data_IF_099684192004
#
_entry.id   IF_099684192004
#
_cell.length_a   1.000
_cell.length_b   1.000
_cell.length_c   1.000
_cell.angle_alpha   90.00
_cell.angle_beta   90.00
_cell.angle_gamma   90.00
#
_symmetry.space_group_name_H-M   'P 1'
#
loop_
_entity.id
_entity.type
_entity.pdbx_description
1 polymer ?
#
# COMPACT_ATOMS: atom_id res chain seq x y z
N UNK A 1 -11.58 -16.28 -5.16
CA UNK A 1 -10.25 -16.61 -4.41
C UNK A 1 -10.59 -17.16 -2.85
N UNK A 2 -10.26 -17.66 -1.91
CA UNK A 2 -10.00 -17.85 -1.05
C UNK A 2 -9.36 -16.77 0.10
N UNK A 3 -10.10 -16.26 1.03
CA UNK A 3 -9.58 -15.15 1.72
C UNK A 3 -8.19 -15.04 1.98
N UNK A 4 -7.44 -14.06 2.15
CA UNK A 4 -6.14 -14.29 2.58
C UNK A 4 -6.09 -14.10 4.45
N UNK A 5 -5.08 -14.66 5.03
CA UNK A 5 -5.04 -14.60 6.78
C UNK A 5 -4.64 -13.19 6.65
N UNK A 6 -4.97 -12.18 7.32
CA UNK A 6 -4.10 -10.71 7.88
C UNK A 6 -3.41 -11.24 9.10
N UNK A 7 -1.93 -10.56 8.72
CA UNK A 7 -1.48 -10.88 10.03
C UNK A 7 -0.19 -9.66 10.60
N UNK A 8 -0.67 -9.01 11.76
CA UNK A 8 0.46 -7.46 11.89
C UNK A 8 1.59 -8.40 12.56
N UNK A 9 2.38 -8.21 11.91
CA UNK A 9 3.64 -8.27 12.54
C UNK A 9 4.31 -7.10 13.22
N UNK A 10 4.25 -7.46 15.00
CA UNK A 10 4.69 -6.56 15.83
C UNK A 10 5.45 -7.08 16.66
N UNK A 11 6.58 -6.56 16.66
CA UNK A 11 7.89 -7.33 17.07
C UNK A 11 7.93 -6.05 19.16
N UNK A 12 8.21 -6.71 20.09
CA UNK A 12 8.04 -6.61 21.07
C UNK A 12 8.70 -5.45 21.48
N UNK A 13 10.20 -4.63 20.74
CA UNK A 13 11.02 -3.89 20.86
C UNK A 13 9.74 -2.22 20.48
N UNK A 14 9.07 -2.17 19.77
CA UNK A 14 8.25 -1.64 18.94
C UNK A 14 6.76 -1.36 19.59
N UNK A 15 6.59 -2.54 19.93
CA UNK A 15 4.90 -2.41 20.97
C UNK A 15 5.08 -1.51 22.24
N UNK A 16 6.29 -1.75 22.90
CA UNK A 16 6.37 -1.24 24.01
C UNK A 16 6.75 0.31 24.04
N UNK A 17 6.54 1.00 22.54
CA UNK A 17 6.44 2.29 22.23
C UNK A 17 5.65 2.89 22.13
N UNK A 18 4.39 2.07 21.50
CA UNK A 18 3.28 2.36 21.01
C UNK A 18 2.55 2.80 22.71
N UNK A 19 1.77 4.31 22.48
CA UNK A 19 0.36 4.49 23.34
C UNK A 19 -0.58 3.43 22.92
N UNK A 20 -1.39 3.40 24.05
CA UNK A 20 -2.92 2.85 23.71
C UNK A 20 -3.76 3.18 22.47
N UNK A 21 -3.63 4.41 22.17
CA UNK A 21 -4.06 4.83 20.95
C UNK A 21 -3.33 4.40 19.84
N UNK A 22 -2.17 4.99 19.18
CA UNK A 22 -1.35 4.32 18.46
C UNK A 22 -1.85 2.36 18.06
N UNK A 23 -1.96 1.69 19.30
CA UNK A 23 -2.02 0.43 19.10
C UNK A 23 -3.46 -0.17 18.66
N UNK A 24 -4.55 0.87 19.37
CA UNK A 24 -5.80 0.87 18.80
C UNK A 24 -6.15 1.26 17.51
N UNK A 25 -5.22 2.34 16.78
CA UNK A 25 -5.30 2.50 15.45
C UNK A 25 -4.93 1.82 14.47
N UNK A 26 -3.87 1.16 15.40
CA UNK A 26 -2.51 0.70 14.53
C UNK A 26 -3.42 -1.11 13.72
N UNK A 27 -4.47 -1.59 15.11
CA UNK A 27 -5.44 -2.55 14.93
C UNK A 27 -6.74 -2.18 13.78
N UNK A 28 -6.84 -0.92 14.13
CA UNK A 28 -8.24 -0.88 13.21
C UNK A 28 -8.28 -0.41 12.10
N UNK A 29 -7.06 -0.15 11.86
CA UNK A 29 -5.96 0.22 10.50
C UNK A 29 -5.73 -1.22 9.41
N UNK A 30 -5.06 -2.29 10.08
CA UNK A 30 -4.70 -3.81 10.14
C UNK A 30 -5.75 -4.49 9.56
N UNK A 31 -6.75 -4.42 10.41
CA UNK A 31 -7.64 -5.20 10.65
C UNK A 31 -7.27 -7.06 10.87
N UNK A 32 -6.12 -7.06 11.86
CA UNK A 32 -5.81 -8.60 11.70
C UNK A 32 -6.31 -9.24 12.05
N UNK A 33 -6.30 -10.72 11.42
CA UNK A 33 -6.94 -12.45 11.96
C UNK A 33 -5.95 -12.59 12.70
N UNK A 34 -4.37 -11.84 12.90
CA UNK A 34 -3.79 -12.24 14.05
C UNK A 34 -2.44 -11.24 14.27
N UNK A 35 -2.11 -11.49 15.73
CA UNK A 35 -0.62 -10.47 15.78
C UNK A 35 0.50 -11.51 16.14
N UNK A 36 1.12 -11.41 15.25
CA UNK A 36 2.53 -12.28 14.75
C UNK A 36 3.81 -11.61 15.81
N UNK A 37 4.45 -12.22 17.07
CA UNK A 37 5.17 -11.30 17.88
C UNK A 37 6.48 -12.73 17.65
N UNK A 38 7.20 -12.48 16.74
CA UNK A 38 8.44 -13.23 16.29
C UNK A 38 9.22 -13.36 17.60
N UNK A 39 9.40 -12.62 18.57
CA UNK A 39 10.47 -12.46 19.97
C UNK A 39 9.25 -12.75 20.99
N UNK A 40 10.37 -14.64 21.98
CA UNK A 40 9.50 -14.61 23.29
C UNK A 40 9.06 -13.09 24.21
N UNK A 41 7.87 -13.26 24.54
CA UNK A 41 6.91 -12.39 25.46
C UNK A 41 6.59 -13.03 26.74
N UNK A 42 6.34 -12.28 27.96
CA UNK A 42 6.01 -12.48 29.21
C UNK A 42 4.86 -11.97 29.76
N UNK A 43 4.04 -11.37 28.78
CA UNK A 43 2.67 -10.56 28.71
C UNK A 43 1.91 -10.12 26.88
N UNK A 44 2.11 -11.65 26.85
CA UNK A 44 1.38 -11.22 25.37
C UNK A 44 -0.25 -9.93 24.73
N UNK A 45 -0.70 -10.23 26.33
CA UNK A 45 -1.98 -9.07 26.55
C UNK A 45 -1.93 -7.71 25.74
N UNK A 46 -0.73 -6.80 26.10
CA UNK A 46 0.20 -5.86 25.77
C UNK A 46 0.25 -5.17 23.87
N UNK A 47 0.22 -6.71 23.53
CA UNK A 47 -0.11 -6.19 21.63
C UNK A 47 -1.33 -6.31 20.67
N UNK A 48 -2.08 -6.23 21.99
CA UNK A 48 -3.50 -5.73 21.39
C UNK A 48 -4.26 -5.04 22.02
N UNK A 49 -5.39 -4.25 21.59
CA UNK A 49 -6.08 -3.29 22.25
C UNK A 49 -7.11 -3.80 23.41
N UNK A 50 -7.84 -3.07 24.49
CA UNK A 50 -8.48 -3.84 25.45
C UNK A 50 -9.59 -4.26 24.91
N UNK A 51 -10.13 -5.45 24.86
CA UNK A 51 -11.34 -6.19 24.63
C UNK A 51 -11.29 -6.91 22.99
N UNK A 52 -10.05 -6.49 22.36
CA UNK A 52 -9.87 -7.43 21.08
C UNK A 52 -9.72 -8.69 21.24
N UNK A 53 -9.82 -9.49 20.87
CA UNK A 53 -10.00 -11.08 20.39
C UNK A 53 -9.16 -11.81 19.85
N UNK A 54 -7.94 -10.60 18.57
CA UNK A 54 -7.33 -11.03 17.83
C UNK A 54 -6.16 -11.74 18.72
N UNK A 55 -6.46 -13.41 18.44
CA UNK A 55 -4.83 -14.07 18.77
C UNK A 55 -3.87 -13.47 18.65
N UNK A 56 -2.61 -13.52 19.25
CA UNK A 56 -1.45 -13.39 19.47
C UNK A 56 -0.50 -14.28 19.17
N UNK A 57 0.13 -14.41 18.53
CA UNK A 57 0.84 -15.72 17.61
C UNK A 57 2.48 -15.99 18.78
N UNK A 58 3.01 -16.32 19.80
CA UNK A 58 3.97 -16.13 20.05
C UNK A 58 5.20 -17.48 20.07
N UNK A 59 6.53 -17.22 19.84
CA UNK A 59 7.37 -18.27 19.49
C UNK A 59 7.12 -19.75 20.09
N UNK A 60 6.21 -20.20 20.57
CA UNK A 60 6.03 -21.22 21.30
C UNK A 60 5.78 -23.11 20.60
N UNK A 61 6.41 -22.89 19.42
CA UNK A 61 6.33 -23.74 17.77
C UNK A 61 4.40 -24.80 18.08
N UNK A 62 3.35 -23.50 18.72
CA UNK A 62 2.21 -24.00 17.95
C UNK A 62 2.10 -23.37 16.51
N UNK A 63 1.16 -24.62 16.47
CA UNK A 63 0.74 -24.68 14.91
C UNK A 63 -0.96 -23.61 15.16
N UNK A 64 -0.71 -22.61 14.30
CA UNK A 64 -2.41 -21.94 13.63
C UNK A 64 -3.11 -22.27 12.65
N UNK A 65 -4.11 -21.79 12.69
CA UNK A 65 -5.22 -21.90 11.23
C UNK A 65 -6.26 -20.55 11.34
N UNK A 66 -5.79 -20.17 10.28
CA UNK A 66 -6.11 -18.41 10.29
C UNK A 66 -6.63 -18.89 8.84
N UNK A 67 -8.34 -19.20 9.06
CA UNK A 67 -9.00 -19.54 7.53
C UNK A 67 -8.53 -20.76 6.95
N UNK A 68 -8.01 -20.47 5.51
CA UNK A 68 -7.43 -21.43 4.83
C UNK A 68 -5.93 -21.30 4.89
N UNK A 69 -5.14 -20.64 5.27
CA UNK A 69 -3.34 -20.70 5.98
C UNK A 69 -3.05 -21.00 7.20
N UNK A 70 -2.00 -22.17 7.36
CA UNK A 70 -1.50 -22.83 7.76
C UNK A 70 -0.26 -21.92 8.44
N UNK A 71 0.31 -21.74 9.55
CA UNK A 71 0.95 -20.67 10.07
C UNK A 71 1.37 -21.19 11.52
N UNK A 72 3.23 -21.99 11.54
CA UNK A 72 3.79 -21.86 12.65
C UNK A 72 4.66 -20.44 12.82
N UNK A 73 4.77 -20.77 14.17
CA UNK A 73 5.89 -19.45 15.07
C UNK A 73 6.97 -20.33 15.93
N UNK A 74 8.05 -20.59 15.22
CA UNK A 74 9.37 -21.29 16.20
C UNK A 74 9.91 -20.36 16.45
N UNK A 75 10.53 -20.51 17.54
CA UNK A 75 11.68 -20.05 18.95
C UNK A 75 12.96 -20.76 18.47
N UNK A 76 12.93 -22.41 17.69
CA UNK A 76 14.20 -23.11 17.96
C UNK A 76 14.08 -24.38 16.84
N UNK A 77 15.31 -24.57 16.35
CA UNK A 77 15.38 -25.26 15.05
C UNK A 77 14.52 -26.72 15.93
N UNK A 78 14.09 -26.94 16.91
CA UNK A 78 13.46 -28.62 17.87
C UNK A 78 12.14 -27.94 17.35
N UNK A 79 11.24 -26.66 17.55
CA UNK A 79 9.87 -26.74 17.51
C UNK A 79 10.26 -26.85 15.82
N UNK A 80 10.98 -26.18 14.72
CA UNK A 80 10.93 -26.43 13.38
C UNK A 80 11.23 -27.61 12.99
N UNK A 81 11.86 -28.63 13.57
CA UNK A 81 11.75 -30.50 13.19
C UNK A 81 10.33 -30.97 13.55
N UNK A 82 9.93 -30.59 15.22
CA UNK A 82 8.46 -30.91 15.54
C UNK A 82 7.17 -30.68 14.60
N UNK A 83 7.22 -28.89 14.14
CA UNK A 83 6.29 -28.65 13.19
C UNK A 83 6.44 -29.33 12.41
N UNK A 84 7.59 -29.28 11.10
CA UNK A 84 7.84 -30.26 10.20
C UNK A 84 7.43 -31.76 9.99
N UNK A 85 7.46 -32.05 10.88
CA UNK A 85 7.27 -33.85 10.96
C UNK A 85 5.53 -34.32 11.68
N UNK A 86 5.13 -33.02 11.51
CA UNK A 86 3.83 -33.39 11.61
C UNK A 86 2.74 -33.22 10.45
N UNK A 87 1.86 -33.82 10.83
CA UNK A 87 0.31 -33.71 10.09
C UNK A 87 0.07 -32.43 9.35
N UNK A 88 0.32 -31.16 9.58
CA UNK A 88 -0.63 -30.33 9.45
C UNK A 88 1.07 -29.63 8.32
N UNK A 89 2.00 -30.18 8.08
CA UNK A 89 3.35 -29.06 7.31
C UNK A 89 4.11 -30.47 6.72
N UNK A 90 3.59 -31.89 7.24
CA UNK A 90 4.38 -33.28 6.55
C UNK A 90 3.84 -33.97 6.08
N UNK A 91 2.15 -33.79 5.49
CA UNK A 91 1.32 -34.97 4.27
C UNK A 91 1.25 -33.11 3.45
N UNK A 92 1.84 -33.33 2.08
CA UNK A 92 1.30 -32.56 0.87
C UNK A 92 -0.58 -32.75 0.77
N UNK A 93 -1.63 -32.13 1.69
CA UNK A 93 -2.75 -32.21 0.99
C UNK A 93 -2.87 -32.67 -0.44
N UNK A 94 -4.00 -32.97 -1.27
CA UNK A 94 -4.66 -32.55 -2.20
C UNK A 94 -5.02 -31.85 -2.74
N UNK A 95 -5.08 -30.61 -1.59
CA UNK A 95 -5.35 -29.22 -1.87
C UNK A 95 -4.35 -28.02 -2.24
N UNK A 96 -3.42 -28.48 -2.10
CA UNK A 96 -2.25 -27.41 -2.58
C UNK A 96 -1.59 -26.53 -2.24
N UNK A 97 -2.19 -26.55 -0.84
CA UNK A 97 -1.70 -25.03 0.09
C UNK A 97 -0.53 -25.23 0.35
N UNK A 98 0.10 -23.76 0.59
CA UNK A 98 1.15 -23.53 1.32
C UNK A 98 1.22 -23.06 2.73
N UNK A 99 2.22 -23.93 3.07
CA UNK A 99 2.32 -23.43 4.59
C UNK A 99 2.73 -22.47 4.91
N UNK A 100 3.02 -22.13 6.12
CA UNK A 100 4.21 -20.43 6.96
C UNK A 100 4.43 -20.99 7.79
N UNK A 101 6.06 -20.45 7.96
CA UNK A 101 6.82 -20.60 9.28
C UNK A 101 7.53 -19.30 9.70
N UNK A 102 6.44 -18.86 10.68
CA UNK A 102 7.98 -17.82 11.51
C UNK A 102 8.63 -18.43 12.33
N UNK A 103 9.97 -17.56 12.14
CA UNK A 103 11.22 -17.49 13.05
C UNK A 103 12.01 -16.50 13.34
N UNK A 104 12.83 -16.96 13.84
CA UNK A 104 13.89 -15.66 14.26
C UNK A 104 15.32 -16.23 14.06
N UNK A 105 14.84 -17.11 13.10
CA UNK A 105 16.35 -18.45 13.40
C UNK A 105 16.72 -18.31 11.60
N UNK A 106 16.37 -16.95 10.87
CA UNK A 106 16.66 -16.59 9.32
C UNK A 106 17.38 -15.24 9.44
N UNK A 107 18.36 -15.21 8.84
CA UNK A 107 18.92 -13.68 9.15
C UNK A 107 19.67 -12.80 7.69
N UNK A 108 19.40 -11.96 6.95
CA UNK A 108 19.84 -11.75 6.01
C UNK A 108 21.17 -10.31 6.37
N UNK A 109 22.64 -11.06 6.43
CA UNK A 109 23.69 -10.58 5.80
C UNK A 109 24.29 -9.94 4.97
N UNK A 110 24.70 -9.06 4.47
CA UNK A 110 25.22 -8.40 3.58
C UNK A 110 26.73 -7.90 3.57
N UNK A 111 27.83 -8.83 3.10
CA UNK A 111 28.80 -7.77 3.14
C UNK A 111 29.09 -6.71 1.73
N UNK A 112 29.12 -5.21 2.11
CA UNK A 112 29.71 -4.95 0.84
C UNK A 112 30.66 -4.44 -0.13
N UNK A 113 31.58 -4.98 0.91
CA UNK A 113 32.95 -5.02 0.55
C UNK A 113 33.14 -6.29 -0.49
N UNK A 114 32.61 -7.21 -0.40
CA UNK A 114 32.18 -8.80 -1.37
C UNK A 114 31.30 -8.31 -2.21
N UNK A 115 30.30 -7.23 -2.19
CA UNK A 115 29.06 -7.81 -2.98
C UNK A 115 28.62 -8.56 -2.91
N UNK A 116 28.35 -9.14 -1.22
CA UNK A 116 27.76 -10.91 -1.41
C UNK A 116 26.27 -10.76 -0.48
N UNK A 117 25.64 -11.47 -0.35
CA UNK A 117 24.54 -11.51 0.49
C UNK A 117 24.21 -12.86 0.60
N UNK A 118 24.34 -12.97 2.24
CA UNK A 118 24.16 -14.63 2.44
C UNK A 118 22.90 -14.87 3.68
N UNK A 119 22.66 -15.83 3.74
CA UNK A 119 21.03 -16.15 4.61
C UNK A 119 21.83 -16.72 5.74
N UNK A 120 22.00 -15.94 7.07
CA UNK A 120 22.93 -16.80 7.58
C UNK A 120 21.56 -17.70 8.63
N UNK A 121 21.91 -18.61 9.40
CA UNK A 121 21.43 -19.80 9.84
C UNK A 121 20.79 -21.08 8.64
N UNK A 122 20.97 -20.20 7.73
CA UNK A 122 19.89 -21.49 6.58
C UNK A 122 20.49 -22.95 6.32
N UNK A 123 21.69 -23.48 6.69
CA UNK A 123 22.40 -24.51 6.83
C UNK A 123 21.61 -25.19 8.14
N UNK A 124 21.55 -24.97 9.06
CA UNK A 124 21.07 -25.75 10.64
C UNK A 124 19.70 -25.61 9.93
N UNK A 125 18.96 -24.23 9.68
CA UNK A 125 17.65 -24.21 9.52
C UNK A 125 17.09 -25.53 8.42
N UNK A 126 17.68 -25.66 7.18
CA UNK A 126 17.48 -26.88 6.33
C UNK A 126 17.83 -27.89 6.98
N UNK A 127 18.81 -28.18 7.97
CA UNK A 127 18.76 -29.57 8.40
C UNK A 127 17.56 -30.01 9.30
N UNK A 128 17.71 -29.18 10.27
CA UNK A 128 15.98 -28.86 11.01
C UNK A 128 14.73 -29.20 9.91
N UNK A 129 14.47 -28.22 9.08
CA UNK A 129 13.40 -28.99 8.17
C UNK A 129 13.84 -30.60 7.58
N UNK A 130 15.20 -31.30 7.47
CA UNK A 130 14.64 -32.88 7.04
C UNK A 130 15.36 -32.28 5.67
N UNK A 131 15.70 -33.91 5.00
CA UNK A 131 16.56 -34.04 3.54
C UNK A 131 15.27 -34.54 2.67
N UNK A 132 14.63 -34.07 2.05
CA UNK A 132 13.63 -34.57 0.81
C UNK A 132 13.72 -35.88 0.55
N UNK A 133 13.55 -36.47 1.23
CA UNK A 133 13.62 -38.49 0.80
C UNK A 133 12.98 -38.77 -0.15
N UNK A 134 11.88 -37.87 -0.66
CA UNK A 134 11.21 -38.66 -1.87
C UNK A 134 9.84 -38.35 -1.44
N UNK A 135 9.08 -37.66 -0.51
CA UNK A 135 8.06 -37.19 0.05
C UNK A 135 7.50 -36.09 -0.50
N UNK A 136 6.56 -35.47 -1.46
CA UNK A 136 6.20 -34.28 -1.82
C UNK A 136 5.69 -33.39 0.06
N UNK A 137 6.73 -32.53 0.29
CA UNK A 137 6.32 -31.87 1.30
C UNK A 137 5.24 -30.64 0.34
N UNK A 138 4.43 -30.17 1.63
CA UNK A 138 3.42 -28.58 0.82
C UNK A 138 4.86 -27.58 1.03
N UNK A 139 4.61 -27.21 -0.31
CA UNK A 139 5.04 -25.89 -0.48
C UNK A 139 5.45 -24.78 0.83
N UNK A 140 6.79 -24.16 1.41
CA UNK A 140 6.45 -23.25 2.77
C UNK A 140 7.31 -21.82 2.44
N UNK A 141 6.31 -20.84 2.77
CA UNK A 141 7.07 -19.74 3.11
C UNK A 141 7.39 -19.68 4.86
N UNK A 142 8.51 -18.67 4.58
CA UNK A 142 9.55 -18.64 5.83
C UNK A 142 9.57 -17.25 6.08
N UNK A 143 8.68 -17.02 7.15
CA UNK A 143 8.63 -15.98 7.84
C UNK A 143 10.01 -15.27 8.48
N UNK A 144 10.78 -14.51 8.04
CA UNK A 144 12.24 -14.15 8.61
C UNK A 144 11.85 -13.05 9.38
N UNK A 145 12.04 -12.82 11.05
CA UNK A 145 11.34 -11.97 11.72
C UNK A 145 12.88 -11.05 12.30
N UNK A 146 14.10 -11.25 11.66
CA UNK A 146 14.95 -10.22 11.41
C UNK A 146 15.28 -9.38 10.09
N UNK A 147 14.58 -10.16 9.34
CA UNK A 147 14.29 -9.38 7.86
C UNK A 147 13.49 -8.67 7.44
N UNK A 148 13.63 -7.31 7.09
CA UNK A 148 12.91 -6.45 6.51
C UNK A 148 11.68 -6.98 5.99
N UNK A 149 10.41 -6.29 6.63
CA UNK A 149 9.23 -7.15 5.29
C UNK A 149 9.16 -6.43 3.77
N UNK A 150 9.86 -5.71 3.33
CA UNK A 150 10.09 -5.45 1.97
C UNK A 150 10.76 -6.26 1.08
N UNK A 151 11.44 -7.12 1.92
CA UNK A 151 12.76 -8.26 1.44
C UNK A 151 12.26 -9.64 0.89
N UNK A 152 12.14 -10.13 0.22
CA UNK A 152 11.77 -11.04 -0.29
C UNK A 152 12.58 -11.77 -1.17
N UNK A 153 13.06 -13.61 -0.91
CA UNK A 153 13.90 -14.37 -2.19
C UNK A 153 14.14 -15.57 -1.33
N UNK A 154 14.32 -16.58 -2.58
CA UNK A 154 14.34 -18.03 -2.69
C UNK A 154 16.21 -17.93 -2.26
N UNK A 155 16.23 -19.34 -1.52
CA UNK A 155 17.56 -19.35 -0.82
C UNK A 155 17.74 -20.81 -1.08
N UNK A 156 18.53 -21.21 -1.88
CA UNK A 156 19.11 -23.02 -2.02
C UNK A 156 17.30 -23.98 -1.57
N UNK A 157 16.18 -23.97 -1.60
CA UNK A 157 15.34 -24.67 -1.62
C UNK A 157 14.43 -23.72 -0.42
N UNK A 158 14.68 -22.39 -0.09
CA UNK A 158 13.79 -21.45 0.90
C UNK A 158 13.12 -20.57 0.40
N UNK A 159 11.64 -20.47 0.20
CA UNK A 159 11.38 -19.33 -0.05
C UNK A 159 11.29 -18.14 1.61
N UNK A 160 12.06 -17.23 1.69
CA UNK A 160 12.44 -16.57 2.79
C UNK A 160 11.35 -14.53 2.13
N UNK A 161 10.49 -14.49 3.23
CA UNK A 161 9.63 -13.11 3.17
C UNK A 161 10.42 -12.76 4.24
N UNK A 162 10.46 -11.71 4.79
CA UNK A 162 11.37 -10.32 5.78
C UNK A 162 9.40 -10.56 6.89
N UNK A 163 9.80 -10.50 7.90
CA UNK A 163 8.30 -9.50 8.58
C UNK A 163 9.11 -8.37 9.56
N UNK A 164 10.09 -8.16 9.62
CA UNK A 164 10.56 -7.37 10.54
C UNK A 164 10.32 -5.80 10.04
N UNK A 165 10.04 -4.49 10.95
CA UNK A 165 10.12 -3.68 10.67
C UNK A 165 10.58 -3.05 9.52
N UNK A 166 9.88 -2.49 8.99
CA UNK A 166 10.91 -1.42 7.77
C UNK A 166 11.40 -0.41 8.31
N UNK A 167 12.93 0.22 7.70
CA UNK A 167 13.24 0.80 8.61
C UNK A 167 13.31 2.33 7.48
N UNK A 168 11.97 3.16 7.83
CA UNK A 168 12.24 4.45 6.61
C UNK A 168 12.77 5.54 7.40
N UNK A 169 12.96 6.59 6.34
CA UNK A 169 13.47 8.28 6.93
C UNK A 169 11.70 8.55 7.70
N UNK A 170 12.49 8.54 8.92
CA UNK A 170 11.90 9.21 10.21
C UNK A 170 11.07 8.27 11.57
N UNK A 171 10.80 7.35 10.95
CA UNK A 171 10.09 6.14 12.12
C UNK A 171 10.13 4.70 11.28
N UNK A 172 10.20 3.63 11.89
CA UNK A 172 10.11 2.18 11.74
C UNK A 172 8.42 2.15 11.12
N UNK A 173 8.46 1.02 10.21
CA UNK A 173 6.94 0.95 9.72
C UNK A 173 6.81 -0.31 9.86
N UNK A 174 5.63 -0.97 10.35
CA UNK A 174 5.06 -1.70 11.38
C UNK A 174 4.30 -3.03 9.63
N UNK A 175 4.85 -3.91 9.61
CA UNK A 175 3.93 -4.68 8.30
C UNK A 175 2.73 -5.34 8.66
N UNK A 176 1.98 -5.04 8.11
CA UNK A 176 1.00 -5.76 7.50
C UNK A 176 1.12 -6.83 6.69
N UNK A 177 0.99 -8.39 6.92
CA UNK A 177 0.71 -9.04 5.98
C UNK A 177 -0.70 -10.29 5.56
N UNK A 178 -0.93 -9.98 3.73
CA UNK A 178 -1.93 -10.57 3.44
C UNK A 178 -1.11 -12.07 3.15
N UNK A 179 -1.24 -13.35 3.78
CA UNK A 179 -0.92 -14.53 3.42
C UNK A 179 -2.09 -15.06 2.64
N UNK A 180 -1.56 -15.54 1.76
CA UNK A 180 -2.56 -16.69 0.31
C UNK A 180 -1.74 -17.47 0.38
N UNK A 181 -3.16 -18.47 0.16
CA UNK A 181 -2.75 -19.91 0.26
C UNK A 181 -2.08 -20.89 -0.69
N UNK A 182 -1.69 -19.68 -1.35
CA UNK A 182 -0.67 -20.18 -2.42
C UNK A 182 0.11 -19.94 -2.43
N UNK A 183 0.83 -19.42 -0.88
CA UNK A 183 2.21 -18.97 -1.00
C UNK A 183 2.73 -17.37 -1.30
N UNK A 184 1.54 -16.44 -1.85
CA UNK A 184 1.55 -15.10 -2.00
C UNK A 184 1.77 -14.62 -0.85
N UNK A 185 2.20 -13.65 -0.93
CA UNK A 185 2.53 -12.47 0.34
C UNK A 185 2.50 -11.16 0.01
N UNK A 186 1.18 -10.51 0.26
CA UNK A 186 0.82 -8.96 0.16
C UNK A 186 1.26 -8.35 1.20
N UNK A 187 2.23 -7.42 1.11
CA UNK A 187 3.15 -6.75 2.61
C UNK A 187 2.60 -5.17 2.02
N UNK A 188 1.69 -4.73 3.12
CA UNK A 188 1.46 -3.35 3.33
C UNK A 188 2.27 -2.93 5.06
N UNK A 189 1.92 -1.41 4.70
CA UNK A 189 2.98 -0.98 6.10
C UNK A 189 3.11 0.43 6.32
N UNK A 190 2.91 0.41 8.01
CA UNK A 190 2.10 1.09 8.82
C UNK A 190 3.09 2.07 9.52
N UNK A 191 3.67 3.19 9.05
CA UNK A 191 4.32 4.61 9.81
C UNK A 191 4.33 4.79 10.66
N UNK A 192 5.36 4.14 11.99
CA UNK A 192 4.28 4.63 13.29
C UNK A 192 4.34 6.06 14.01
N UNK A 193 4.81 7.12 12.88
CA UNK A 193 5.23 8.21 13.01
C UNK A 193 3.90 8.86 12.41
N UNK A 194 2.51 8.01 12.02
CA UNK A 194 1.67 8.05 11.10
C UNK A 194 0.22 7.59 11.78
N UNK A 195 0.70 6.87 13.15
CA UNK A 195 -0.48 6.82 14.33
C UNK A 195 -1.12 7.84 15.15
N UNK A 196 -2.57 7.77 15.23
CA UNK A 196 -3.57 8.08 15.95
C UNK A 196 -3.41 9.95 15.15
N UNK A 197 -3.45 10.51 15.79
CA UNK A 197 -3.21 12.19 15.70
C UNK A 197 -2.48 12.74 14.05
N UNK A 198 -1.27 11.65 14.20
CA UNK A 198 -0.19 11.88 13.66
C UNK A 198 -0.14 11.19 12.27
N UNK A 199 -1.56 10.58 12.04
CA UNK A 199 -1.82 10.05 10.76
C UNK A 199 -2.51 11.37 10.37
N UNK A 200 -2.94 12.41 10.38
CA UNK A 200 -3.37 13.42 10.19
C UNK A 200 -2.29 14.89 9.21
N UNK A 201 -2.70 14.95 7.80
CA UNK A 201 -1.63 15.81 7.29
C UNK A 201 -1.47 17.17 8.16
N UNK A 202 -0.18 17.49 8.00
CA UNK A 202 0.32 18.90 8.99
C UNK A 202 0.38 18.61 10.41
N UNK A 203 0.30 17.50 11.18
CA UNK A 203 0.30 17.18 12.31
C UNK A 203 1.63 16.07 12.92
N UNK A 204 2.60 16.69 13.38
CA UNK A 204 3.80 15.81 13.79
C UNK A 204 3.41 16.13 15.10
N UNK A 205 4.80 15.59 15.78
CA UNK A 205 4.70 14.89 17.29
C UNK A 205 4.14 16.61 18.39
N UNK A 206 4.90 17.72 18.10
CA UNK A 206 4.44 18.78 19.06
C UNK A 206 3.07 19.21 18.84
N UNK A 207 2.27 19.20 17.65
CA UNK A 207 0.61 18.95 17.21
C UNK A 207 -0.24 18.37 17.28
N UNK A 208 0.19 17.02 18.07
CA UNK A 208 -0.57 15.83 18.25
C UNK A 208 -0.31 16.02 19.45
N UNK A 209 0.96 15.80 20.68
CA UNK A 209 0.68 16.50 21.73
C UNK A 209 0.16 17.85 22.48
N UNK A 210 -0.48 18.58 21.83
CA UNK A 210 -0.93 19.82 22.10
C UNK A 210 -2.28 19.34 21.88
N UNK A 211 -2.72 18.60 20.73
CA UNK A 211 -4.47 18.33 20.44
C UNK A 211 -4.79 17.35 21.62
N UNK A 212 -3.82 16.44 21.93
CA UNK A 212 -4.28 15.19 22.85
C UNK A 212 -4.18 16.39 24.21
N UNK A 213 -3.46 17.03 24.77
CA UNK A 213 -3.40 17.91 25.84
C UNK A 213 -4.41 18.63 25.83
N UNK A 214 -5.09 19.36 24.46
CA UNK A 214 -6.52 20.02 24.61
C UNK A 214 -7.89 18.88 24.37
N UNK A 215 -7.50 17.64 24.80
CA UNK A 215 -8.56 16.55 24.91
C UNK A 215 -9.14 16.20 23.35
N UNK A 216 -8.53 16.60 22.28
CA UNK A 216 -8.72 15.72 21.11
C UNK A 216 -7.99 14.96 20.82
N UNK A 217 -8.70 13.89 19.58
CA UNK A 217 -8.59 12.56 19.33
C UNK A 217 -8.99 13.53 17.37
N UNK A 218 -9.08 12.00 16.70
CA UNK A 218 -9.58 12.68 14.85
C UNK A 218 -10.51 12.64 14.84
N UNK A 219 -11.76 11.73 15.65
CA UNK A 219 -13.38 11.98 15.54
C UNK A 219 -13.35 13.09 16.14
N UNK A 220 -13.52 13.63 17.60
CA UNK A 220 -13.62 15.02 17.94
C UNK A 220 -12.89 16.12 16.94
N UNK A 221 -11.81 16.00 16.44
CA UNK A 221 -11.59 17.04 15.48
C UNK A 221 -12.45 16.83 14.06
N UNK A 222 -12.55 15.94 13.74
CA UNK A 222 -13.63 16.07 12.30
C UNK A 222 -14.43 17.21 12.48
N UNK A 223 -15.12 16.71 13.70
CA UNK A 223 -16.59 17.31 14.38
C UNK A 223 -16.32 19.06 14.62
N UNK A 224 -14.65 19.49 14.42
CA UNK A 224 -14.28 20.60 15.29
C UNK A 224 -14.38 22.13 14.06
N UNK A 225 -14.53 22.92 14.51
CA UNK A 225 -14.46 24.48 13.79
C UNK A 225 -13.17 24.66 13.77
N UNK A 226 -12.75 25.16 12.23
CA UNK A 226 -10.68 24.90 12.25
C UNK A 226 -10.64 26.50 13.46
N UNK A 227 -11.35 27.07 13.76
CA UNK A 227 -10.77 28.40 14.42
C UNK A 227 -10.67 28.29 16.24
N UNK A 228 -11.37 27.35 16.44
CA UNK A 228 -11.24 26.91 17.95
C UNK A 228 -9.43 25.85 18.08
N UNK A 229 -9.36 25.83 17.25
CA UNK A 229 -7.88 25.16 17.38
C UNK A 229 -6.59 26.35 16.94
N UNK A 230 -7.15 27.52 16.71
CA UNK A 230 -5.73 28.48 16.22
C UNK A 230 -5.14 28.78 17.37
N UNK A 231 -6.02 28.48 18.34
CA UNK A 231 -5.72 28.79 19.93
C UNK A 231 -4.65 28.28 20.51
N UNK A 232 -4.53 27.28 19.62
CA UNK A 232 -3.31 26.13 20.33
C UNK A 232 -1.88 26.35 19.52
N UNK A 233 -0.85 25.54 20.68
CA UNK A 233 0.18 25.97 20.41
C UNK A 233 0.64 25.41 19.24
N UNK A 234 1.20 26.12 18.23
CA UNK A 234 1.62 25.40 16.71
C UNK A 234 0.94 25.49 15.49
N UNK A 235 -0.76 25.77 16.17
CA UNK A 235 -1.64 26.04 15.28
C UNK A 235 -1.99 27.55 15.03
N UNK A 236 -1.88 27.83 13.31
CA UNK A 236 -1.94 29.02 12.78
C UNK A 236 -4.15 28.61 11.98
N UNK A 237 -4.30 29.63 11.62
CA UNK A 237 -5.38 29.25 10.62
C UNK A 237 -5.16 28.39 9.61
N UNK A 238 -4.53 28.36 8.54
CA UNK A 238 -4.00 27.25 7.62
C UNK A 238 -3.77 25.99 7.81
N UNK A 239 -2.99 25.99 9.02
CA UNK A 239 -2.73 24.45 9.95
C UNK A 239 -4.06 23.66 10.51
N UNK A 240 -4.96 24.59 11.34
CA UNK A 240 -5.98 24.35 11.84
C UNK A 240 -6.76 23.54 10.62
N UNK A 241 -7.55 24.22 9.18
CA UNK A 241 -7.98 23.92 8.33
C UNK A 241 -7.76 22.47 7.71
N UNK A 242 -6.41 22.74 7.64
CA UNK A 242 -5.31 21.41 6.85
C UNK A 242 -6.14 19.98 8.30
N UNK A 243 -5.77 20.26 9.49
CA UNK A 243 -5.80 19.26 10.42
C UNK A 243 -7.09 18.38 10.52
N UNK A 244 -8.38 19.94 10.32
CA UNK A 244 -9.70 19.47 10.19
C UNK A 244 -10.31 18.28 9.25
N UNK A 245 -9.61 19.35 8.08
CA UNK A 245 -9.89 18.80 6.71
C UNK A 245 -9.64 17.13 6.66
N UNK A 246 -8.09 16.72 6.69
CA UNK A 246 -7.80 15.59 6.96
C UNK A 246 -8.26 14.89 7.91
N UNK A 247 -8.87 15.28 9.23
CA UNK A 247 -9.53 14.55 9.94
C UNK A 247 -10.99 14.17 9.51
N UNK A 248 -11.68 15.41 8.67
CA UNK A 248 -13.08 14.42 8.51
C UNK A 248 -12.51 13.45 6.43
N UNK A 249 -11.75 13.78 6.25
CA UNK A 249 -11.35 12.86 5.19
C UNK A 249 -11.07 11.27 5.81
N UNK A 250 -10.13 10.90 7.19
CA UNK A 250 -9.70 10.04 7.39
C UNK A 250 -10.85 9.43 8.38
N UNK A 251 -11.47 10.18 9.03
CA UNK A 251 -12.64 9.52 9.78
C UNK A 251 -13.84 9.32 9.02
N UNK A 252 -14.23 9.63 7.92
CA UNK A 252 -15.66 9.82 7.07
C UNK A 252 -15.34 9.12 5.68
N UNK A 253 -14.16 9.04 5.06
CA UNK A 253 -14.00 8.08 4.00
C UNK A 253 -14.41 9.37 2.39
N UNK A 254 -14.43 10.44 3.21
CA UNK A 254 -14.48 11.67 2.29
C UNK A 254 -13.49 11.99 1.28
N UNK A 255 -13.87 12.31 0.30
CA UNK A 255 -12.95 13.35 -0.82
C UNK A 255 -13.36 14.63 -0.49
N UNK A 256 -12.12 15.62 -0.30
CA UNK A 256 -12.88 17.08 -0.01
C UNK A 256 -12.19 17.81 -0.97
N UNK A 257 -12.19 18.16 -2.32
CA UNK A 257 -12.23 19.23 -2.93
C UNK A 257 -11.75 20.84 -2.76
N UNK A 258 -10.25 21.18 -2.29
CA UNK A 258 -9.85 22.53 -2.08
C UNK A 258 -9.23 23.34 -3.32
N UNK A 259 -9.38 23.06 -4.33
CA UNK A 259 -9.02 23.77 -5.17
C UNK A 259 -10.19 23.32 -6.62
N UNK A 260 -9.75 24.82 -7.57
CA UNK A 260 -10.98 25.06 -8.19
C UNK A 260 -10.51 24.67 -9.84
N UNK A 261 -9.08 24.20 -9.70
CA UNK A 261 -8.75 23.53 -11.04
C UNK A 261 -9.35 22.48 -11.62
N UNK A 262 -9.55 22.56 -13.49
CA UNK A 262 -10.23 21.66 -13.78
C UNK A 262 -9.47 20.26 -14.02
N UNK A 263 -10.16 19.10 -13.41
CA UNK A 263 -9.87 17.89 -13.96
C UNK A 263 -9.35 17.46 -15.61
N UNK A 264 -8.97 16.72 -16.33
CA UNK A 264 -8.90 16.15 -18.03
C UNK A 264 -9.98 16.03 -18.12
N UNK A 265 -11.05 16.70 -19.15
CA UNK A 265 -12.44 16.05 -19.64
C UNK A 265 -12.42 14.85 -20.52
N UNK A 266 -11.26 14.24 -21.00
CA UNK A 266 -11.55 13.30 -21.70
C UNK A 266 -10.24 12.38 -20.89
N UNK A 267 -10.28 11.81 -20.23
CA UNK A 267 -9.09 10.83 -19.37
C UNK A 267 -9.00 9.45 -19.70
N UNK A 268 -8.02 9.39 -20.43
CA UNK A 268 -7.46 7.55 -20.57
C UNK A 268 -6.69 7.32 -19.59
N UNK A 269 -7.43 6.63 -18.49
CA UNK A 269 -6.93 5.68 -17.49
C UNK A 269 -5.56 4.76 -18.04
N UNK A 270 -4.48 5.26 -17.27
CA UNK A 270 -3.18 4.34 -17.44
C UNK A 270 -2.41 3.89 -16.57
N UNK A 271 -1.88 2.44 -16.91
CA UNK A 271 -1.10 1.77 -15.67
C UNK A 271 0.28 0.86 -16.14
N UNK A 272 0.99 0.35 -16.03
CA UNK A 272 2.23 -0.12 -16.37
C UNK A 272 2.38 -1.96 -15.16
N UNK A 273 3.17 -2.35 -15.87
CA UNK A 273 4.06 -3.27 -15.17
C UNK A 273 5.09 -3.51 -16.15
N UNK A 274 5.94 -3.95 -15.09
CA UNK A 274 7.43 -3.93 -14.99
C UNK A 274 7.96 -5.05 -14.36
N UNK A 275 9.39 -4.79 -14.31
CA UNK A 275 10.18 -6.19 -14.15
C UNK A 275 10.55 -5.45 -12.31
N UNK A 276 10.61 -4.64 -11.91
CA UNK A 276 10.72 -4.18 -10.91
C UNK A 276 10.89 -2.20 -10.97
N UNK A 277 11.55 -1.46 -9.79
CA UNK A 277 11.43 0.29 -9.93
C UNK A 277 12.79 0.79 -10.15
N UNK A 278 13.09 -0.21 -11.23
CA UNK A 278 14.56 0.16 -12.31
C UNK A 278 14.11 -0.46 -13.25
N UNK A 279 13.52 0.00 -14.00
CA UNK A 279 12.92 -1.40 -15.21
C UNK A 279 13.53 -1.35 -16.53
N UNK A 280 13.75 -3.06 -16.70
CA UNK A 280 14.53 -3.36 -17.76
C UNK A 280 13.73 -3.61 -18.88
N UNK A 281 12.45 -4.01 -18.43
CA UNK A 281 11.25 -4.35 -19.47
C UNK A 281 10.34 -3.44 -18.65
N UNK A 282 8.95 -3.39 -19.67
CA UNK A 282 7.68 -2.76 -19.56
C UNK A 282 6.78 -3.69 -20.06
N UNK A 283 6.33 -4.98 -19.41
CA UNK A 283 5.86 -5.91 -20.09
C UNK A 283 4.17 -6.07 -20.04
N UNK A 284 3.39 -5.28 -19.77
CA UNK A 284 2.38 -4.74 -19.56
C UNK A 284 2.18 -3.11 -19.88
N UNK A 285 0.87 -2.62 -20.69
CA UNK A 285 0.58 -1.47 -20.64
C UNK A 285 -1.29 -1.73 -20.51
N UNK A 286 -1.77 -1.29 -19.24
CA UNK A 286 -3.19 -1.12 -18.85
C UNK A 286 -3.65 0.19 -19.39
N UNK A 287 -4.76 0.39 -20.21
CA UNK A 287 -5.59 1.18 -20.36
C UNK A 287 -7.38 1.04 -20.34
N UNK A 288 -7.77 2.19 -19.82
CA UNK A 288 -8.86 2.50 -19.89
C UNK A 288 -9.86 4.51 -20.45
N UNK A 289 -10.15 3.72 -21.53
CA UNK A 289 -10.52 4.91 -22.24
C UNK A 289 -12.16 5.01 -22.49
N UNK A 290 -13.29 6.04 -22.19
CA UNK A 290 -14.59 5.98 -22.49
C UNK A 290 -15.26 4.81 -22.14
N UNK A 291 -14.63 3.83 -21.04
CA UNK A 291 -15.05 2.41 -20.32
C UNK A 291 -14.52 1.51 -21.14
N UNK A 292 -13.84 1.46 -22.23
CA UNK A 292 -13.66 0.16 -22.99
C UNK A 292 -12.00 -0.10 -22.23
N UNK A 293 -11.33 -1.37 -21.71
CA UNK A 293 -10.09 -1.26 -21.02
C UNK A 293 -9.78 -2.30 -22.11
N UNK A 294 -8.21 -1.89 -22.22
CA UNK A 294 -7.39 -2.36 -23.12
C UNK A 294 -6.28 -2.67 -22.20
N UNK A 295 -5.66 -4.34 -22.80
CA UNK A 295 -4.34 -4.49 -22.06
C UNK A 295 -3.42 -4.68 -23.48
N UNK A 296 -1.98 -4.09 -23.23
CA UNK A 296 -1.20 -4.74 -24.09
C UNK A 296 -0.28 -5.03 -23.40
N UNK A 297 -0.21 -6.73 -23.68
CA UNK A 297 0.44 -7.86 -22.69
C UNK A 297 2.02 -8.28 -23.52
N UNK A 298 3.16 -8.52 -23.24
CA UNK A 298 4.51 -9.30 -23.45
C UNK A 298 4.15 -10.55 -22.91
N UNK A 299 4.00 -11.73 -23.89
CA UNK A 299 4.25 -13.03 -22.50
C UNK A 299 6.06 -13.08 -23.01
N UNK A 300 6.51 -12.92 -23.66
CA UNK A 300 7.91 -12.96 -24.06
C UNK A 300 8.48 -11.78 -23.61
N UNK A 301 9.40 -11.49 -22.85
CA UNK A 301 10.69 -10.18 -23.18
C UNK A 301 10.58 -9.74 -24.33
N UNK A 302 11.23 -10.54 -25.20
CA UNK A 302 11.91 -10.14 -26.46
C UNK A 302 10.56 -9.48 -27.20
N UNK A 303 9.27 -9.64 -26.65
CA UNK A 303 7.87 -9.53 -27.39
C UNK A 303 7.53 -7.82 -26.69
N UNK A 304 8.28 -7.56 -25.97
CA UNK A 304 7.92 -6.30 -25.10
C UNK A 304 8.13 -4.89 -25.87
N UNK A 305 9.01 -4.87 -27.05
CA UNK A 305 8.73 -3.46 -28.27
C UNK A 305 8.16 -3.66 -29.05
N UNK A 306 7.84 -4.89 -29.76
CA UNK A 306 6.56 -5.09 -30.17
C UNK A 306 4.95 -4.59 -29.95
N UNK A 307 4.58 -5.01 -28.33
CA UNK A 307 3.83 -5.00 -27.42
C UNK A 307 3.59 -3.17 -27.17
N UNK A 308 5.12 -2.26 -27.03
CA UNK A 308 5.27 -0.75 -27.02
C UNK A 308 4.58 -0.14 -28.08
N UNK A 309 5.28 -1.01 -28.90
CA UNK A 309 4.79 -0.31 -30.56
C UNK A 309 3.04 -0.21 -30.94
N UNK A 310 2.71 -1.52 -30.28
CA UNK A 310 0.67 -1.63 -30.30
C UNK A 310 0.56 -0.69 -29.69
N UNK A 311 0.67 -0.72 -28.76
CA UNK A 311 -0.26 0.68 -27.77
C UNK A 311 0.55 1.88 -27.97
N UNK A 312 1.47 2.64 -28.85
CA UNK A 312 1.64 3.89 -29.63
C UNK A 312 0.79 3.82 -31.02
N UNK A 313 0.67 2.80 -31.80
CA UNK A 313 -0.18 2.71 -32.57
C UNK A 313 -1.80 2.96 -32.22
N UNK A 314 -2.80 2.52 -31.12
CA UNK A 314 -3.35 2.56 -30.78
C UNK A 314 -3.57 3.92 -30.22
N UNK A 315 -2.65 4.70 -29.33
CA UNK A 315 -2.42 5.92 -28.65
C UNK A 315 -2.40 6.90 -29.63
N UNK A 316 -2.18 6.84 -30.83
CA UNK A 316 -1.76 7.91 -32.13
C UNK A 316 -3.65 8.15 -32.58
N UNK A 317 -4.64 7.27 -32.08
CA UNK A 317 -5.84 7.50 -32.39
C UNK A 317 -6.53 8.17 -31.84
N UNK A 318 -5.84 8.36 -30.15
CA UNK A 318 -6.29 8.89 -29.34
C UNK A 318 -5.93 10.09 -28.83
N UNK A 319 -7.00 11.23 -29.09
CA UNK A 319 -7.35 12.83 -28.45
C UNK A 319 -7.36 12.73 -26.67
N UNK A 320 -7.77 11.77 -25.97
CA UNK A 320 -7.67 12.01 -24.55
C UNK A 320 -6.62 12.34 -24.17
N UNK A 321 -6.24 12.87 -22.82
CA UNK A 321 -5.63 13.10 -21.39
C UNK A 321 -5.33 11.65 -20.92
N UNK A 322 -3.39 11.26 -21.09
CA UNK A 322 -3.26 10.20 -20.52
C UNK A 322 -2.91 10.52 -18.76
N UNK A 323 -3.97 9.73 -17.91
CA UNK A 323 -4.15 10.12 -16.33
C UNK A 323 -3.27 8.67 -15.65
N UNK A 324 -2.35 8.79 -14.86
CA UNK A 324 -1.54 8.07 -14.22
C UNK A 324 -1.76 8.30 -12.89
N UNK A 325 -1.97 7.56 -11.60
CA UNK A 325 -1.32 7.78 -10.39
C UNK A 325 -0.04 7.81 -10.08
N UNK A 326 0.83 8.54 -9.51
CA UNK A 326 2.49 9.30 -9.59
C UNK A 326 2.91 8.71 -10.50
N UNK A 327 1.97 9.40 -12.14
CA UNK A 327 2.77 9.02 -13.47
C UNK A 327 3.80 9.76 -13.71
N UNK A 328 4.39 10.57 -12.87
CA UNK A 328 5.58 11.66 -13.20
C UNK A 328 6.63 11.45 -12.10
N UNK A 329 6.14 10.26 -11.45
CA UNK A 329 7.09 9.34 -10.23
C UNK A 329 7.39 8.15 -11.12
N UNK A 330 6.82 7.58 -11.72
CA UNK A 330 6.96 6.38 -12.40
C UNK A 330 6.63 6.11 -14.12
N UNK A 331 5.58 6.14 -13.89
CA UNK A 331 4.82 5.67 -15.31
C UNK A 331 5.78 6.22 -16.89
N UNK A 332 5.36 7.71 -16.60
CA UNK A 332 5.29 8.54 -17.94
C UNK A 332 7.18 8.33 -18.11
N UNK A 333 8.27 8.54 -17.41
CA UNK A 333 9.49 9.00 -17.26
C UNK A 333 9.77 7.57 -17.80
N UNK A 334 9.07 6.29 -17.24
CA UNK A 334 9.21 4.61 -17.68
C UNK A 334 8.95 4.17 -19.24
N UNK A 335 8.26 4.90 -19.82
CA UNK A 335 7.36 4.96 -21.13
C UNK A 335 8.78 5.63 -21.91
N UNK A 336 8.78 7.08 -21.41
CA UNK A 336 9.20 7.91 -22.24
C UNK A 336 11.00 7.46 -22.62
N UNK A 337 11.35 6.75 -21.46
CA UNK A 337 12.61 5.69 -21.58
C UNK A 337 13.16 4.35 -23.07
N UNK A 338 11.91 4.19 -22.27
CA UNK A 338 11.36 2.50 -23.36
C UNK A 338 10.96 2.72 -24.83
N UNK A 339 10.33 3.94 -25.27
CA UNK A 339 10.10 4.84 -26.50
C UNK A 339 10.75 5.12 -27.39
N UNK A 340 12.07 6.20 -26.25
CA UNK A 340 13.40 6.19 -26.85
C UNK A 340 14.20 5.04 -27.39
N UNK A 341 14.16 4.44 -26.92
CA UNK A 341 15.11 3.43 -27.40
C UNK A 341 14.71 2.59 -28.38
N UNK A 342 12.88 1.64 -28.14
CA UNK A 342 12.76 0.83 -28.54
C UNK A 342 11.90 1.14 -29.75
N UNK A 343 11.30 2.75 -29.83
CA UNK A 343 10.80 3.22 -30.99
C UNK A 343 10.86 4.87 -31.28
N UNK A 344 12.29 4.48 -31.54
CA UNK A 344 12.71 6.09 -31.73
C UNK A 344 11.76 7.13 -32.97
N UNK A 345 11.16 6.15 -34.03
CA UNK A 345 10.28 6.61 -35.43
C UNK A 345 8.76 6.91 -34.81
N UNK A 346 8.70 6.38 -33.38
CA UNK A 346 7.09 6.56 -32.62
C UNK A 346 6.86 7.67 -31.54
N UNK A 347 8.49 8.58 -31.60
CA UNK A 347 8.79 9.43 -30.23
C UNK A 347 7.67 10.38 -30.20
N UNK A 348 6.88 10.91 -31.33
CA UNK A 348 6.57 11.98 -31.80
C UNK A 348 5.26 12.04 -31.25
N UNK A 349 4.52 10.52 -31.32
CA UNK A 349 3.21 10.62 -30.83
C UNK A 349 3.29 10.33 -29.03
N UNK A 350 3.81 9.87 -28.62
CA UNK A 350 4.05 9.83 -27.23
C UNK A 350 4.50 11.16 -26.61
N UNK A 351 5.15 11.80 -27.08
CA UNK A 351 5.85 13.37 -26.95
C UNK A 351 4.73 14.59 -27.07
N UNK A 352 3.71 14.26 -28.04
CA UNK A 352 2.37 14.95 -28.23
C UNK A 352 1.25 14.41 -27.37
N UNK A 353 1.12 13.54 -26.62
CA UNK A 353 0.13 13.04 -25.57
C UNK A 353 -0.26 13.98 -24.32
N UNK A 354 -1.07 14.30 -23.91
CA UNK A 354 -1.65 14.98 -22.95
C UNK A 354 -1.55 13.96 -22.00
N UNK A 355 -1.00 14.60 -20.95
CA UNK A 355 -0.53 13.68 -19.67
C UNK A 355 -0.67 14.53 -18.72
N UNK A 356 -1.36 13.78 -17.54
CA UNK A 356 -2.06 14.91 -16.26
C UNK A 356 -1.18 13.15 -15.50
N UNK A 357 -1.13 13.66 -14.01
CA UNK A 357 -0.48 13.20 -13.03
C UNK A 357 -1.73 13.37 -11.35
N UNK A 358 -2.50 12.38 -11.23
CA UNK A 358 -3.85 12.68 -10.50
C UNK A 358 -3.51 12.86 -9.04
N UNK A 359 -2.30 12.18 -8.89
CA UNK A 359 -1.78 12.26 -7.41
C UNK A 359 -0.92 13.71 -7.32
N UNK A 360 0.02 14.30 -8.14
CA UNK A 360 0.20 15.33 -8.17
C UNK A 360 -0.74 16.42 -7.90
N UNK A 361 -1.68 16.57 -8.78
CA UNK A 361 -3.09 17.69 -9.05
C UNK A 361 -3.46 17.71 -7.66
N UNK A 362 -3.79 16.11 -6.99
CA UNK A 362 -5.12 16.22 -5.46
C UNK A 362 -3.88 16.71 -4.72
N UNK A 363 -3.37 16.07 -4.37
CA UNK A 363 -1.83 16.50 -3.25
C UNK A 363 -1.16 17.96 -3.83
N UNK A 364 -0.08 17.68 -4.44
CA UNK A 364 1.19 18.53 -4.66
C UNK A 364 0.41 20.10 -4.67
N UNK A 365 -0.42 19.62 -6.20
CA UNK A 365 -1.16 21.12 -6.35
C UNK A 365 -2.13 21.70 -5.55
N UNK A 366 -2.83 20.78 -4.26
CA UNK A 366 -3.59 21.51 -3.27
C UNK A 366 -4.81 21.26 -3.75
N UNK A 367 -5.34 20.55 -4.76
CA UNK A 367 -6.47 20.59 -4.98
C UNK A 367 -7.89 19.80 -4.92
N UNK A 368 -7.38 18.64 -3.88
CA UNK A 368 -8.23 17.81 -3.04
C UNK A 368 -7.59 17.40 -1.68
N UNK A 369 -8.02 17.21 -0.67
CA UNK A 369 -7.30 16.17 0.73
C UNK A 369 -8.13 14.73 0.75
N UNK A 370 -7.39 13.70 0.37
CA UNK A 370 -7.67 12.36 0.12
C UNK A 370 -8.58 11.70 1.42
N UNK A 371 -9.31 10.89 0.93
CA UNK A 371 -9.28 9.84 2.31
C UNK A 371 -8.77 8.78 3.12
N UNK A 372 -8.02 8.69 2.32
CA UNK A 372 -6.92 7.33 2.18
C UNK A 372 -5.74 7.49 3.55
N UNK A 373 -5.40 6.74 4.32
CA UNK A 373 -4.29 6.79 5.18
C UNK A 373 -3.20 7.11 4.89
N UNK A 374 -2.46 6.48 3.31
CA UNK A 374 -1.60 7.19 2.79
C UNK A 374 -2.22 7.11 1.26
N UNK A 375 -1.51 8.03 0.94
CA UNK A 375 -1.67 7.96 -0.84
C UNK A 375 -1.00 6.95 -1.83
N UNK A 376 -1.12 5.81 -1.00
CA UNK A 376 -1.45 5.02 -2.16
C UNK A 376 -2.85 4.86 -2.98
N UNK A 377 -2.74 4.60 -4.26
CA UNK A 377 -3.79 4.21 -5.42
C UNK A 377 -5.11 3.47 -4.38
N UNK A 378 -4.40 1.94 -3.39
CA UNK A 378 -5.37 1.20 -3.27
C UNK A 378 -5.86 2.16 -1.70
N UNK A 379 -5.22 2.89 -1.03
CA UNK A 379 -5.84 3.17 0.09
C UNK A 379 -6.69 4.42 -0.05
N UNK A 380 -6.86 5.20 -1.11
CA UNK A 380 -7.13 6.31 -1.31
C UNK A 380 -8.76 5.63 -1.75
N UNK A 381 -8.41 4.64 -2.61
CA UNK A 381 -9.72 4.04 -3.46
C UNK A 381 -10.86 3.03 -2.52
N UNK A 382 -9.99 2.24 -1.77
CA UNK A 382 -10.77 1.31 -1.26
C UNK A 382 -11.38 2.53 0.41
N UNK A 383 -10.81 3.54 0.67
CA UNK A 383 -11.36 4.67 1.82
C UNK A 383 -12.66 5.15 0.69
N UNK A 384 -12.73 5.02 -0.59
CA UNK A 384 -13.91 5.65 -1.57
C UNK A 384 -14.74 4.14 -1.85
N UNK A 385 -14.66 3.42 -1.01
CA UNK A 385 -15.49 1.77 -0.84
C UNK A 385 -15.19 0.89 -2.28
N UNK A 386 -14.02 1.69 -2.84
CA UNK A 386 -13.78 0.58 -4.47
C UNK A 386 -12.91 -1.24 -3.74
N UNK A 387 -14.26 -1.94 -4.36
CA UNK A 387 -13.78 -2.95 -4.54
C UNK A 387 -12.66 -4.00 -5.54
N UNK A 388 -11.49 -4.17 -4.76
CA UNK A 388 -11.16 -4.46 -6.37
C UNK A 388 -11.17 -5.88 -6.80
N UNK A 389 -10.45 -6.14 -7.44
CA UNK A 389 -10.60 -7.87 -8.31
C UNK A 389 -9.79 -9.13 -7.13
N UNK A 390 -9.22 -8.26 -5.84
CA UNK A 390 -8.50 -9.30 -4.93
C UNK A 390 -7.89 -10.15 -5.29
N UNK A 391 -6.59 -10.06 -6.41
CA UNK A 391 -6.02 -10.63 -7.10
C UNK A 391 -4.42 -11.35 -6.21
N UNK A 392 -4.85 -10.66 -4.93
CA UNK A 392 -3.62 -10.66 -4.25
C UNK A 392 -2.34 -10.22 -4.21
N UNK A 393 -2.12 -9.72 -5.46
CA UNK A 393 -0.85 -9.46 -6.25
C UNK A 393 -0.46 -7.95 -5.67
N UNK A 394 1.25 -7.65 -5.64
CA UNK A 394 1.42 -6.07 -5.24
C UNK A 394 2.35 -6.19 -6.37
N UNK A 395 2.72 -4.54 -6.70
CA UNK A 395 3.29 -4.41 -7.97
C UNK A 395 5.33 -5.04 -7.58
N UNK A 396 5.39 -5.31 -6.17
CA UNK A 396 7.04 -6.28 -5.94
C UNK A 396 6.85 -7.39 -6.32
N UNK A 397 5.62 -8.50 -5.90
CA UNK A 397 5.25 -9.64 -6.23
C UNK A 397 5.25 -9.81 -7.91
N UNK A 398 4.54 -8.92 -8.46
CA UNK A 398 4.28 -9.09 -9.66
C UNK A 398 5.17 -9.04 -10.65
N UNK A 399 6.66 -8.05 -10.37
CA UNK A 399 7.54 -8.34 -10.92
C UNK A 399 8.69 -9.12 -10.40
N UNK A 400 8.50 -9.63 -8.80
CA UNK A 400 9.04 -11.12 -8.82
C UNK A 400 9.09 -12.25 -9.33
N UNK A 401 7.93 -12.87 -9.41
CA UNK A 401 7.35 -13.59 -10.68
C UNK A 401 7.55 -13.62 -11.98
N UNK A 402 7.42 -12.06 -12.48
CA UNK A 402 7.80 -11.96 -13.81
C UNK A 402 9.29 -12.28 -13.85
N UNK A 403 10.02 -12.08 -12.54
CA UNK A 403 11.44 -11.58 -13.30
C UNK A 403 12.25 -13.74 -13.09
N UNK A 404 11.30 -14.04 -12.24
CA UNK A 404 11.83 -15.18 -11.76
C UNK A 404 11.37 -16.51 -13.12
N UNK A 405 10.40 -16.21 -13.79
CA UNK A 405 9.86 -16.62 -14.91
C UNK A 405 11.05 -16.38 -16.18
N UNK A 406 11.59 -14.80 -16.38
CA UNK A 406 12.49 -14.96 -16.93
C UNK A 406 14.12 -15.65 -16.71
N UNK A 407 14.37 -15.83 -15.43
CA UNK A 407 15.22 -16.97 -15.00
C UNK A 407 15.49 -18.35 -15.37
N UNK A 408 14.08 -18.65 -15.92
CA UNK A 408 13.33 -19.96 -16.44
C UNK A 408 12.66 -20.38 -14.96
N UNK A 409 12.30 -20.18 -14.22
CA UNK A 409 11.29 -20.20 -13.37
C UNK A 409 10.11 -20.44 -13.80
N UNK A 410 9.06 -20.78 -13.46
CA UNK A 410 7.32 -21.08 -13.82
C UNK A 410 6.89 -20.26 -14.19
N UNK A 411 5.76 -20.27 -15.25
CA UNK A 411 5.42 -19.30 -16.15
C UNK A 411 4.15 -18.89 -15.30
N UNK A 412 4.03 -17.38 -15.15
CA UNK A 412 3.25 -16.92 -14.30
C UNK A 412 1.77 -16.88 -14.93
N UNK A 413 1.15 -16.71 -13.81
CA UNK A 413 -0.68 -16.87 -13.67
C UNK A 413 -1.14 -15.75 -14.76
N UNK A 414 -1.12 -15.02 -16.34
CA UNK A 414 -0.87 -13.94 -17.45
C UNK A 414 -2.73 -13.33 -16.78
N UNK A 415 -3.28 -14.19 -16.64
CA UNK A 415 -4.75 -13.65 -16.39
C UNK A 415 -4.63 -12.95 -15.05
N UNK A 416 -3.94 -13.59 -14.14
CA UNK A 416 -4.05 -13.10 -12.60
C UNK A 416 -3.78 -11.89 -13.30
N UNK A 417 -2.19 -11.57 -13.78
CA UNK A 417 -1.77 -10.45 -13.71
C UNK A 417 -2.19 -9.20 -14.63
N UNK A 418 -3.12 -9.73 -15.96
CA UNK A 418 -3.42 -9.03 -16.70
C UNK A 418 -4.83 -8.53 -15.47
N UNK A 419 -5.69 -9.48 -14.73
CA UNK A 419 -6.58 -8.80 -14.13
C UNK A 419 -6.03 -7.51 -12.60
N UNK A 420 -4.60 -7.80 -12.69
CA UNK A 420 -4.55 -6.62 -11.54
C UNK A 420 -3.96 -5.63 -11.93
N UNK A 421 -3.30 -5.21 -13.20
CA UNK A 421 -3.18 -4.22 -14.40
C UNK A 421 -4.69 -3.44 -14.44
N UNK A 422 -5.61 -4.45 -15.04
CA UNK A 422 -7.04 -3.63 -15.35
C UNK A 422 -7.71 -3.26 -13.79
N UNK A 423 -7.25 -3.87 -12.72
CA UNK A 423 -7.91 -3.46 -11.56
C UNK A 423 -7.36 -1.60 -10.90
N UNK A 424 -5.76 -2.14 -10.92
CA UNK A 424 -5.30 -0.23 -10.85
C UNK A 424 -5.74 0.40 -11.96
N UNK A 425 -5.60 0.52 -12.88
CA UNK A 425 -6.54 0.79 -13.58
C UNK A 425 -8.01 1.64 -13.64
N UNK A 426 -8.79 0.71 -13.16
CA UNK A 426 -9.93 1.00 -12.77
C UNK A 426 -10.61 1.42 -11.66
N UNK A 427 -9.41 1.43 -10.51
CA UNK A 427 -9.24 1.86 -9.23
C UNK A 427 -8.74 3.59 -9.79
N UNK A 428 -8.30 3.88 -10.09
CA UNK A 428 -7.69 5.54 -10.75
C UNK A 428 -8.68 5.80 -11.21
N UNK A 429 -10.00 5.52 -12.40
CA UNK A 429 -10.76 5.88 -12.96
C UNK A 429 -11.93 6.39 -12.08
N UNK A 430 -12.08 5.26 -10.52
CA UNK A 430 -13.06 5.24 -9.61
C UNK A 430 -12.52 6.67 -8.69
N UNK A 431 -11.16 6.58 -8.56
CA UNK A 431 -10.97 7.84 -8.11
C UNK A 431 -10.77 9.20 -8.55
N UNK A 432 -10.80 9.02 -9.70
CA UNK A 432 -11.09 10.28 -10.60
C UNK A 432 -12.62 10.60 -10.36
N UNK A 433 -13.70 9.88 -10.90
CA UNK A 433 -14.85 9.94 -11.12
C UNK A 433 -15.39 10.65 -9.64
N UNK A 434 -15.01 10.08 -8.57
CA UNK A 434 -14.37 10.41 -6.93
C UNK A 434 -14.55 12.34 -6.71
N UNK A 435 -13.49 12.36 -7.58
CA UNK A 435 -13.10 13.62 -7.42
C UNK A 435 -13.93 14.82 -8.49
N UNK A 436 -14.01 14.05 -9.63
CA UNK A 436 -14.94 14.98 -10.77
C UNK A 436 -16.92 14.68 -9.94
N UNK A 437 -17.11 13.88 -9.29
CA UNK A 437 -18.20 14.07 -8.41
C UNK A 437 -18.29 15.11 -7.69
N UNK A 438 -17.60 15.16 -6.65
CA UNK A 438 -17.60 16.53 -5.67
C UNK A 438 -17.71 17.49 -5.94
N UNK A 439 -18.63 18.35 -5.37
CA UNK A 439 -18.91 20.04 -5.88
C UNK A 439 -17.97 20.84 -5.74
N UNK A 440 -17.67 21.53 -6.86
CA UNK A 440 -16.35 22.15 -6.98
C UNK A 440 -16.72 24.01 -5.78
N UNK A 441 -15.98 23.40 -4.63
CA UNK A 441 -15.58 24.02 -3.24
C UNK A 441 -16.86 23.27 -2.42
N UNK A 442 -16.18 23.27 -1.13
CA UNK A 442 -16.74 24.06 -0.21
C UNK A 442 -16.44 25.04 0.19
N UNK A 443 -17.26 26.04 -0.22
CA UNK A 443 -17.21 27.81 -0.47
C UNK A 443 -17.61 27.69 1.10
N UNK A 444 -16.46 28.16 1.91
CA UNK A 444 -16.71 28.36 3.49
C UNK A 444 -18.17 28.88 3.64
N UNK A 445 -19.17 28.32 4.41
CA UNK A 445 -20.32 28.77 4.78
C UNK A 445 -20.08 29.90 5.79
N UNK A 446 -19.22 30.21 6.20
CA UNK A 446 -18.44 31.49 7.15
C UNK A 446 -18.73 32.86 6.27
N UNK A 447 -18.53 32.79 4.94
CA UNK A 447 -18.62 34.10 4.16
C UNK A 447 -20.08 34.66 3.63
N UNK A 448 -21.02 33.89 3.23
CA UNK A 448 -22.11 34.49 2.89
C UNK A 448 -22.89 35.31 4.32
N UNK A 449 -22.69 34.76 5.49
CA UNK A 449 -23.47 34.72 6.34
C UNK A 449 -23.20 36.46 7.12
N UNK A 450 -22.07 37.03 6.44
CA UNK A 450 -21.19 37.93 7.56
C UNK A 450 -21.05 39.45 6.49
N UNK A 451 -22.14 39.36 5.33
CA UNK A 451 -22.77 40.64 4.30
C UNK A 451 -24.16 40.86 3.95
N UNK A 452 -25.16 40.16 5.17
CA UNK A 452 -26.33 40.54 4.92
C UNK A 452 -27.02 40.75 6.26
N UNK A 453 -25.92 41.66 7.33
CA UNK A 453 -26.60 42.04 8.58
C UNK A 453 -25.42 43.03 9.25
N UNK A 454 -25.33 45.00 8.54
CA UNK A 454 -25.17 45.60 9.18
C UNK A 454 -25.03 46.91 8.23
N UNK A 455 -26.36 47.90 8.85
CA UNK A 455 -25.65 49.29 8.13
C UNK A 455 -26.98 50.06 6.74
N UNK A 456 -28.04 50.23 7.91
CA UNK A 456 -28.94 51.40 7.44
C UNK A 456 -27.66 52.67 7.25
N UNK A 457 -27.69 53.32 5.93
CA UNK A 457 -27.33 54.72 5.76
C UNK A 457 -27.89 55.43 4.81
N UNK A 458 -28.98 55.93 5.15
CA UNK A 458 -29.80 56.72 3.93
C UNK A 458 -28.56 57.52 3.20
N UNK A 459 -28.94 57.18 1.82
CA UNK A 459 -28.26 58.00 0.82
C UNK A 459 -29.68 59.21 0.11
N UNK A 460 -29.29 60.69 0.67
CA UNK A 460 -30.40 61.60 0.70
C UNK A 460 -30.30 61.86 -1.10
N UNK A 461 -31.25 62.13 -1.63
CA UNK A 461 -31.19 63.16 -2.73
C UNK A 461 -30.96 64.32 -2.90
N UNK A 462 -29.65 64.76 -3.75
CA UNK A 462 -29.55 66.03 -4.20
C UNK A 462 -28.87 66.13 -5.58
N UNK A 463 -30.51 66.62 -5.90
CA UNK A 463 -30.04 67.17 -7.44
C UNK A 463 -30.18 68.44 -7.57
N UNK A 464 -29.01 68.59 -7.72
CA UNK A 464 -28.99 70.50 -8.47
C UNK A 464 -27.22 70.07 -9.10
N UNK A 465 -27.75 69.94 -10.26
CA UNK A 465 -26.68 70.80 -11.40
C UNK A 465 -26.69 70.30 -12.83
#
# INVERSE_FOLDING_TARGET
MPRPATVLALPSALAGRLSPAELADLHAYADPDAVLVPDPVYAPGRFRPPGSDVPILTPEGEVHVLGDVTLAVCETLDHVRAVTSGAAFGEADDSGHTAFLASTLLSVETDPMALDTRLDGAAAYREALGDDDGEQRSPTVHLAGYVPADYRREWDGLDVQGVAPVETQGAPAVPVLALHPDGTVAVDEVRTDRLALRALSGVGDSRAAALSQAGYDRETLAETPPHELADLDGFGRSSAETAVRSARALERGELLRTGDAPLPADPVFLDIETDGLRPSVVWQVGVQYRDDYRSFLARDPDDAPAMLGGFLDWLSGVDGTLVAWNGWGFDFPVLDEHVEAHHPERRDVWRRASKCDLLQWARDEGNAVLPGRTNKLEAVAGALGYEGHGTGLTGAETARRYRAWMDGGPEPDWERHRNYCEDDVRMLAHVYDAIAATDRVESTVADRAATNQEGDTRQGSLSEF
#
